data_IF_197679300990
#
_entry.id   IF_197679300990
#
_cell.length_a   1.000
_cell.length_b   1.000
_cell.length_c   1.000
_cell.angle_alpha   90.00
_cell.angle_beta   90.00
_cell.angle_gamma   90.00
#
_symmetry.space_group_name_H-M   'P 1'
#
loop_
_entity.id
_entity.type
_entity.pdbx_description
1 polymer ?
#
# COMPACT_ATOMS: atom_id res chain seq x y z
N UNK A 1 -7.82 -13.92 -4.59
CA UNK A 1 -8.83 -13.20 -4.05
C UNK A 1 -8.41 -11.96 -3.51
N UNK A 2 -9.15 -11.07 -2.80
CA UNK A 2 -8.38 -9.62 -2.32
C UNK A 2 -9.14 -9.67 -0.75
N UNK A 3 -9.02 -9.68 0.55
CA UNK A 3 -9.14 -10.10 1.40
C UNK A 3 -8.86 -8.57 2.07
N UNK A 4 -9.83 -7.81 2.77
CA UNK A 4 -9.81 -6.31 3.38
C UNK A 4 -9.14 -6.98 4.60
N UNK A 5 -7.90 -6.02 5.09
CA UNK A 5 -7.66 -5.72 6.77
C UNK A 5 -7.46 -4.47 7.00
N UNK A 6 -7.37 -4.07 8.22
CA UNK A 6 -6.73 -2.65 8.42
C UNK A 6 -5.62 -2.79 9.55
N UNK A 7 -4.86 -1.79 8.99
CA UNK A 7 -3.03 -1.42 8.56
C UNK A 7 -3.15 -0.42 9.72
N UNK A 8 -2.12 -0.91 11.11
CA UNK A 8 -2.01 0.42 12.28
C UNK A 8 -0.66 0.66 12.48
N UNK A 9 -0.51 2.05 12.63
CA UNK A 9 1.04 2.12 12.52
C UNK A 9 1.49 2.06 13.86
N UNK A 10 2.67 2.65 13.71
CA UNK A 10 3.95 2.37 15.37
C UNK A 10 2.99 2.88 16.35
N UNK A 11 2.54 4.05 16.58
CA UNK A 11 1.52 4.53 17.77
C UNK A 11 0.14 3.39 17.58
N UNK A 12 0.02 2.81 16.54
CA UNK A 12 -1.52 2.36 17.10
C UNK A 12 -2.69 3.01 16.10
N UNK A 13 -2.20 4.18 15.71
CA UNK A 13 -2.90 5.04 14.61
C UNK A 13 -3.40 4.41 13.71
N UNK A 14 -4.80 4.04 13.26
CA UNK A 14 -5.45 3.69 11.67
C UNK A 14 -4.72 4.44 10.64
N UNK A 15 -3.90 3.27 9.64
CA UNK A 15 -3.56 3.98 8.92
C UNK A 15 -4.00 3.83 7.63
N UNK A 16 -5.32 2.43 7.06
CA UNK A 16 -5.71 2.31 6.35
C UNK A 16 -7.32 1.36 6.88
N UNK A 17 -8.45 2.26 7.05
CA UNK A 17 -9.16 1.20 7.50
C UNK A 17 -9.68 0.39 6.67
N UNK A 18 -9.28 0.24 5.62
CA UNK A 18 -10.03 -1.06 4.73
C UNK A 18 -8.62 -0.59 3.31
N UNK A 19 -7.75 -2.17 3.85
CA UNK A 19 -6.76 -2.38 2.88
C UNK A 19 -6.98 -3.64 1.95
N UNK A 20 -6.73 -3.95 0.74
CA UNK A 20 -6.84 -4.84 0.11
C UNK A 20 -5.42 -5.53 0.20
N UNK A 21 -5.75 -6.96 -0.28
CA UNK A 21 -4.04 -7.52 -0.16
C UNK A 21 -4.66 -8.37 -1.27
N UNK A 22 -3.33 -7.99 -2.51
CA UNK A 22 -3.46 -8.86 -3.74
C UNK A 22 -1.97 -9.18 -3.45
N UNK A 23 -1.84 -10.78 -3.48
CA UNK A 23 -1.23 -11.73 -2.99
C UNK A 23 -1.19 -12.61 -4.40
N UNK A 24 -1.95 -12.85 -4.87
CA UNK A 24 -2.56 -13.62 -6.37
C UNK A 24 -1.42 -12.97 -7.27
N UNK A 25 -1.19 -14.14 -8.81
CA UNK A 25 -0.53 -13.35 -9.86
C UNK A 25 -1.51 -12.62 -9.91
N UNK A 26 -2.62 -12.96 -10.63
CA UNK A 26 -3.64 -11.82 -11.40
C UNK A 26 -3.69 -10.81 -10.69
N UNK A 27 -4.39 -10.36 -9.04
CA UNK A 27 -4.37 -9.53 -8.31
C UNK A 27 -2.96 -8.85 -8.54
N UNK A 28 -1.70 -9.16 -8.11
CA UNK A 28 -1.02 -8.24 -8.18
C UNK A 28 -0.58 -7.78 -9.13
N UNK A 29 -0.51 -8.41 -10.77
CA UNK A 29 -0.97 -7.81 -11.79
C UNK A 29 -1.87 -6.65 -12.11
N UNK A 30 -3.06 -6.64 -11.78
CA UNK A 30 -4.41 -5.53 -11.74
C UNK A 30 -3.81 -4.67 -11.18
N UNK A 31 -3.46 -4.31 -9.80
CA UNK A 31 -2.87 -3.74 -9.18
C UNK A 31 -4.62 -2.51 -8.85
N UNK A 32 -4.14 -1.39 -9.09
CA UNK A 32 -5.14 -0.59 -9.34
C UNK A 32 -5.37 0.19 -10.44
N UNK A 33 -5.31 -0.61 -11.91
CA UNK A 33 -5.33 -0.56 -13.15
C UNK A 33 -7.37 -0.72 -13.16
N UNK A 34 -7.55 0.39 -14.35
CA UNK A 34 -8.76 0.40 -14.27
C UNK A 34 -9.65 1.44 -13.48
N UNK A 35 -9.43 1.53 -11.90
CA UNK A 35 -10.19 2.73 -11.26
C UNK A 35 -9.56 3.99 -11.57
N UNK A 36 -10.66 5.03 -11.16
CA UNK A 36 -10.20 6.31 -11.51
C UNK A 36 -9.76 7.42 -10.12
N UNK A 37 -9.71 6.32 -9.01
CA UNK A 37 -9.69 6.90 -7.57
C UNK A 37 -9.41 5.95 -6.92
N UNK A 38 -8.61 6.35 -5.35
CA UNK A 38 -8.22 5.81 -4.42
C UNK A 38 -8.85 6.34 -2.87
N UNK A 39 -9.69 6.40 -2.32
CA UNK A 39 -10.34 6.75 -1.49
C UNK A 39 -9.62 6.97 -0.20
N UNK A 40 -9.41 8.14 0.89
CA UNK A 40 -9.02 8.12 1.97
C UNK A 40 -9.05 6.51 2.91
N UNK A 41 -8.50 5.99 3.44
CA UNK A 41 -8.49 5.08 4.30
C UNK A 41 -8.40 3.87 3.49
N UNK A 42 -8.11 4.17 2.49
CA UNK A 42 -8.67 2.52 1.40
C UNK A 42 -7.02 2.05 0.97
N UNK A 43 -6.69 1.20 0.86
CA UNK A 43 -5.46 0.82 0.17
C UNK A 43 -5.14 -0.35 -0.56
N UNK A 44 -4.23 -0.63 -0.96
CA UNK A 44 -3.95 -1.81 -1.63
C UNK A 44 -2.38 -2.53 -1.16
N UNK A 45 -2.09 -3.42 -0.56
CA UNK A 45 -1.22 -4.46 -0.42
C UNK A 45 -1.00 -5.19 -0.90
N UNK A 46 0.25 -5.03 -1.99
CA UNK A 46 0.69 -5.97 -3.44
C UNK A 46 1.98 -6.80 -2.37
N UNK A 47 1.80 -8.48 -2.41
CA UNK A 47 2.68 -8.95 -1.90
C UNK A 47 2.87 -10.32 -2.50
N UNK A 48 4.30 -11.05 -3.22
CA UNK A 48 5.31 -10.10 -2.90
C UNK A 48 5.85 -9.41 -3.99
N UNK A 49 6.12 -8.12 -3.73
CA UNK A 49 6.71 -7.00 -4.61
C UNK A 49 7.43 -6.45 -4.13
N UNK A 50 8.43 -5.66 -5.18
CA UNK A 50 10.11 -4.31 -4.84
C UNK A 50 9.87 -3.91 -5.65
N UNK A 51 8.70 -3.35 -6.46
CA UNK A 51 8.55 -2.47 -7.43
C UNK A 51 7.12 -2.26 -8.00
N UNK A 52 6.83 -0.82 -8.37
CA UNK A 52 5.73 -0.43 -8.97
C UNK A 52 5.49 0.27 -9.82
N UNK A 53 4.87 -0.09 -10.61
CA UNK A 53 4.26 0.96 -11.88
C UNK A 53 2.79 1.43 -11.74
N UNK A 54 3.06 3.00 -12.24
CA UNK A 54 1.72 3.50 -12.48
C UNK A 54 1.38 3.27 -13.76
N UNK A 55 1.67 2.39 -14.90
CA UNK A 55 1.32 2.60 -16.24
C UNK A 55 0.27 2.40 -16.22
N UNK A 56 -0.65 3.06 -17.43
CA UNK A 56 -2.55 3.01 -17.67
C UNK A 56 -3.14 3.45 -16.25
N UNK A 57 -2.62 3.75 -15.14
CA UNK A 57 -3.31 4.40 -13.92
C UNK A 57 -3.69 6.21 -14.37
N UNK A 58 -4.55 6.54 -13.76
CA UNK A 58 -5.52 7.88 -13.97
C UNK A 58 -5.20 9.31 -13.08
N UNK A 59 -4.61 8.51 -11.71
CA UNK A 59 -4.66 9.39 -10.50
C UNK A 59 -3.14 8.96 -10.00
N UNK A 60 -2.57 9.77 -9.10
CA UNK A 60 -1.06 9.40 -8.39
C UNK A 60 -1.24 9.39 -7.37
N UNK A 61 -0.71 8.14 -6.54
CA UNK A 61 -0.69 7.52 -5.40
C UNK A 61 0.34 8.25 -4.27
N UNK A 62 0.55 7.43 -3.24
CA UNK A 62 1.42 7.12 -2.37
C UNK A 62 2.15 5.68 -2.39
N UNK A 63 3.38 5.42 -2.37
CA UNK A 63 3.69 3.98 -2.17
C UNK A 63 4.42 4.26 -0.86
N UNK A 64 4.20 3.09 -0.02
CA UNK A 64 4.85 2.62 1.10
C UNK A 64 5.51 1.27 0.46
N UNK A 65 7.01 0.65 0.36
CA UNK A 65 7.64 0.41 0.84
C UNK A 65 8.08 -0.41 1.91
N UNK A 66 7.68 -2.08 2.04
CA UNK A 66 7.93 -2.60 3.05
C UNK A 66 8.80 -3.57 3.48
N UNK A 67 9.79 -4.32 4.58
CA UNK A 67 9.56 -5.28 4.36
C UNK A 67 9.02 -6.17 5.15
N UNK A 68 9.65 -7.82 5.26
CA UNK A 68 9.34 -8.92 5.74
C UNK A 68 8.15 -8.60 6.73
N UNK A 69 8.36 -7.58 7.49
CA UNK A 69 7.96 -7.44 9.36
C UNK A 69 7.04 -6.51 9.40
N UNK A 70 6.79 -6.00 8.46
CA UNK A 70 5.97 -4.56 7.97
C UNK A 70 6.46 -3.28 8.14
N UNK A 71 8.12 -3.04 8.15
CA UNK A 71 8.58 -2.07 8.27
C UNK A 71 9.03 -1.49 7.28
N UNK A 72 8.36 -0.18 7.30
CA UNK A 72 8.88 1.19 6.03
C UNK A 72 9.98 1.40 5.52
N UNK A 73 10.57 0.66 4.57
CA UNK A 73 11.73 0.86 3.61
C UNK A 73 12.32 2.27 2.95
N UNK A 74 10.93 2.46 2.57
CA UNK A 74 10.78 3.65 1.41
C UNK A 74 9.35 4.22 1.72
N UNK A 75 9.58 5.56 0.94
CA UNK A 75 8.49 6.17 0.44
C UNK A 75 8.41 6.73 -0.60
N UNK A 76 7.50 6.22 -1.60
CA UNK A 76 7.22 7.48 -2.99
C UNK A 76 6.06 7.67 -2.81
N UNK A 77 6.65 9.14 -2.66
CA UNK A 77 5.19 9.82 -2.74
C UNK A 77 4.68 10.54 -3.60
N UNK A 78 3.59 10.63 -4.26
CA UNK A 78 2.76 11.56 -5.23
C UNK A 78 3.41 11.00 -6.39
N UNK A 79 3.10 9.53 -6.76
CA UNK A 79 4.02 8.73 -7.70
C UNK A 79 2.83 9.09 -8.85
N UNK A 80 3.18 9.71 -9.73
CA UNK A 80 2.27 10.42 -10.84
C UNK A 80 1.57 8.88 -11.65
N UNK A 81 0.87 9.13 -12.99
CA UNK A 81 0.61 8.04 -13.76
C UNK A 81 2.15 7.87 -14.68
N UNK A 82 2.03 6.68 -15.45
CA UNK A 82 3.29 6.64 -16.00
C UNK A 82 4.88 6.79 -15.37
N UNK A 83 4.68 6.35 -14.44
CA UNK A 83 5.86 6.54 -13.78
C UNK A 83 5.91 5.26 -13.32
N UNK A 84 7.49 4.83 -12.63
CA UNK A 84 7.62 3.54 -11.46
C UNK A 84 8.57 3.75 -10.33
N UNK A 85 8.52 3.04 -9.45
CA UNK A 85 9.32 2.84 -8.41
C UNK A 85 9.85 1.98 -7.69
N UNK A 86 11.15 1.75 -7.22
CA UNK A 86 11.35 0.82 -6.83
C UNK A 86 11.85 0.68 -5.32
N UNK A 87 12.47 -0.90 -4.81
CA UNK A 87 12.97 -0.67 -3.27
C UNK A 87 13.24 -1.89 -3.39
N UNK A 88 14.72 -2.53 -3.78
CA UNK A 88 15.48 -3.86 -2.95
C UNK A 88 15.02 -4.26 -1.73
N UNK A 89 15.27 -5.44 -1.38
CA UNK A 89 14.62 -6.14 -0.54
C UNK A 89 13.42 -5.38 0.14
N UNK A 90 12.33 -4.97 -0.31
CA UNK A 90 11.37 -4.99 0.04
C UNK A 90 10.32 -6.06 -0.26
N UNK A 91 9.15 -6.56 0.59
CA UNK A 91 9.02 -8.02 0.76
C UNK A 91 7.32 -7.48 0.05
N UNK A 92 6.97 -6.23 0.27
CA UNK A 92 5.48 -5.68 0.13
C UNK A 92 5.31 -4.41 -0.33
N UNK A 93 4.56 -3.55 -1.29
CA UNK A 93 4.33 -2.43 -1.59
C UNK A 93 2.71 -1.70 -0.63
N UNK A 94 2.63 -1.13 -0.02
CA UNK A 94 1.68 -0.15 0.05
C UNK A 94 1.08 0.96 -0.89
N UNK A 95 -0.32 0.84 -1.55
CA UNK A 95 -0.65 1.96 -2.14
C UNK A 95 -1.39 2.56 -1.46
N UNK A 96 -1.48 3.69 -1.17
CA UNK A 96 -2.64 4.71 -0.48
C UNK A 96 -2.62 5.83 -1.84
N UNK A 97 -3.82 6.59 -1.35
CA UNK A 97 -3.76 7.71 -2.68
C UNK A 97 -3.19 8.67 -1.98
N UNK A 98 -3.10 9.77 -2.82
CA UNK A 98 -1.97 10.62 -2.71
C UNK A 98 -2.10 11.61 -2.05
N UNK A 99 -0.76 11.72 -0.90
CA UNK A 99 -0.76 12.49 0.60
C UNK A 99 -1.17 12.06 1.28
N UNK A 100 -1.32 10.84 1.28
CA UNK A 100 -2.18 9.87 2.61
C UNK A 100 -0.56 10.09 3.69
N UNK A 101 0.55 9.56 3.01
CA UNK A 101 1.55 9.27 3.27
C UNK A 101 1.85 10.39 4.80
N UNK A 102 1.85 11.69 3.98
CA UNK A 102 1.77 12.79 4.82
C UNK A 102 0.72 13.31 6.03
N UNK A 103 -0.65 12.55 5.25
CA UNK A 103 -1.75 13.44 6.41
C UNK A 103 -1.64 12.38 7.64
N UNK A 104 -0.87 10.86 7.52
CA UNK A 104 -0.59 10.20 8.39
C UNK A 104 0.48 9.88 9.65
N UNK A 105 1.51 10.95 8.55
CA UNK A 105 2.42 10.72 9.30
C UNK A 105 3.37 9.80 9.26
N UNK A 106 3.38 8.73 7.90
CA UNK A 106 3.89 7.56 8.14
C UNK A 106 5.19 8.00 7.48
N UNK A 107 6.78 7.46 8.34
CA UNK A 107 8.32 7.38 8.01
C UNK A 107 9.05 6.42 7.72
N UNK A 108 9.86 6.52 6.94
CA UNK A 108 10.40 5.12 6.97
C UNK A 108 11.47 4.67 8.54
N UNK A 109 11.18 3.74 8.85
CA UNK A 109 11.52 2.81 10.12
C UNK A 109 10.35 2.59 10.88
N UNK A 110 9.10 3.66 10.21
CA UNK A 110 8.34 2.85 11.18
C UNK A 110 7.33 1.48 10.71
N UNK A 111 7.68 0.66 12.31
CA UNK A 111 6.94 -0.19 11.75
C UNK A 111 5.35 -1.00 12.02
N UNK A 112 4.65 -1.44 10.87
CA UNK A 112 3.25 -1.06 11.00
C UNK A 112 2.45 -2.88 11.49
N UNK A 113 1.51 -2.94 11.67
CA UNK A 113 1.11 -4.23 12.20
C UNK A 113 -0.20 -4.47 11.16
N UNK A 114 -1.15 -5.36 10.92
CA UNK A 114 -2.37 -5.40 10.72
C UNK A 114 -3.52 -6.29 11.15
N UNK A 115 -4.65 -6.69 11.50
CA UNK A 115 -5.18 -7.00 11.74
C UNK A 115 -6.74 -7.48 10.22
N UNK A 116 -7.13 -8.78 10.45
CA UNK A 116 -8.31 -8.87 9.94
C UNK A 116 -9.23 -8.23 10.09
N UNK A 117 -10.23 -7.81 9.34
CA UNK A 117 -11.64 -7.01 9.43
C UNK A 117 -12.45 -8.03 10.03
N UNK A 118 -12.50 -9.59 9.59
CA UNK A 118 -13.35 -10.38 10.24
C UNK A 118 -13.13 -10.68 11.44
N UNK A 119 -13.48 -10.42 12.38
CA UNK A 119 -13.13 -10.50 13.91
C UNK A 119 -13.67 -11.92 14.84
N UNK A 120 -14.42 -12.35 13.80
CA UNK A 120 -14.93 -14.16 14.14
C UNK A 120 -14.05 -14.78 13.87
N UNK A 121 -12.67 -14.21 13.61
CA UNK A 121 -11.45 -15.81 13.28
C UNK A 121 -10.70 -15.66 14.22
#
# INVERSE_FOLDING_TARGET
>A
MRRPIVLIGTEGQVLCERCEIADGFISRGRGLLGRTTLARGHGLLIRPTWSVHTAFMRFAIDVVFLDAELTVLKLARNLRPWRAASRLRAHSALELAAGECDRLGIGVGDRLAWASLDPAR
#
